data_IF_767018963533
#
_entry.id   IF_767018963533
#
_cell.length_a   1.000
_cell.length_b   1.000
_cell.length_c   1.000
_cell.angle_alpha   90.00
_cell.angle_beta   90.00
_cell.angle_gamma   90.00
#
_symmetry.space_group_name_H-M   'P 1'
#
loop_
_entity.id
_entity.type
_entity.pdbx_description
1 polymer ?
#
# COMPACT_ATOMS: atom_id res chain seq x y z
N UNK A 1 -16.77 -10.63 -12.06
CA UNK A 1 -16.69 -11.28 -13.23
C UNK A 1 -16.78 -12.72 -13.03
N UNK A 2 -16.21 -13.70 -14.08
CA UNK A 2 -16.63 -14.95 -14.41
C UNK A 2 -15.32 -15.36 -14.37
N UNK A 3 -14.15 -16.69 -14.16
CA UNK A 3 -13.70 -17.09 -14.46
C UNK A 3 -13.18 -18.90 -14.59
N UNK A 4 -13.00 -19.18 -15.43
CA UNK A 4 -12.71 -20.83 -15.64
C UNK A 4 -11.69 -20.97 -14.86
N UNK A 5 -11.50 -21.92 -13.67
CA UNK A 5 -11.19 -22.26 -13.20
C UNK A 5 -10.75 -24.06 -13.11
N UNK A 6 -10.02 -24.64 -12.85
CA UNK A 6 -9.76 -26.19 -13.22
C UNK A 6 -10.91 -27.26 -12.09
N UNK A 7 -11.77 -26.33 -11.10
CA UNK A 7 -13.05 -26.93 -10.60
C UNK A 7 -13.98 -25.92 -11.75
N UNK A 8 -14.07 -25.60 -12.56
CA UNK A 8 -15.00 -25.39 -13.07
C UNK A 8 -15.50 -23.61 -12.50
N UNK A 9 -16.14 -23.36 -13.63
CA UNK A 9 -16.70 -21.59 -13.51
C UNK A 9 -16.47 -21.33 -11.76
N UNK A 10 -16.03 -20.05 -11.28
CA UNK A 10 -16.31 -19.33 -10.35
C UNK A 10 -16.58 -18.11 -10.40
N UNK A 11 -16.69 -16.94 -9.68
CA UNK A 11 -17.46 -15.99 -9.69
C UNK A 11 -16.24 -15.07 -8.55
N UNK A 12 -15.90 -13.84 -9.15
CA UNK A 12 -15.31 -12.76 -8.56
C UNK A 12 -16.30 -11.39 -8.55
N UNK A 13 -15.87 -11.03 -7.52
CA UNK A 13 -16.56 -9.47 -6.97
C UNK A 13 -15.91 -8.31 -7.07
N UNK A 14 -15.57 -7.29 -7.71
CA UNK A 14 -14.52 -6.02 -7.03
C UNK A 14 -14.97 -4.61 -7.50
N UNK A 15 -14.82 -3.78 -7.18
CA UNK A 15 -14.93 -2.53 -7.60
C UNK A 15 -14.26 -2.30 -8.91
N UNK A 16 -14.88 -1.21 -9.65
CA UNK A 16 -14.37 -1.13 -10.76
C UNK A 16 -13.37 -0.44 -10.97
N UNK A 17 -12.51 -0.01 -10.36
CA UNK A 17 -11.62 0.69 -10.61
C UNK A 17 -9.99 -0.73 -9.72
N UNK A 18 -10.50 -1.65 -9.33
CA UNK A 18 -9.57 -2.37 -8.91
C UNK A 18 -8.71 -3.08 -9.83
N UNK A 19 -7.47 -3.01 -9.55
CA UNK A 19 -6.32 -3.46 -10.66
C UNK A 19 -6.46 -4.77 -10.90
N UNK A 20 -6.17 -5.53 -11.94
CA UNK A 20 -5.79 -7.41 -11.70
C UNK A 20 -4.82 -7.29 -13.08
N UNK A 21 -3.96 -7.83 -12.26
CA UNK A 21 -2.02 -8.22 -13.20
C UNK A 21 -3.28 -9.47 -14.54
N UNK A 22 -2.83 -8.88 -15.63
CA UNK A 22 -2.95 -9.68 -16.83
C UNK A 22 -2.03 -10.09 -17.67
N UNK A 23 -1.50 -11.34 -17.80
CA UNK A 23 -0.82 -12.09 -18.60
C UNK A 23 -1.10 -12.20 -19.92
N UNK A 24 -2.20 -12.04 -20.27
CA UNK A 24 -2.69 -12.46 -21.42
C UNK A 24 -2.14 -10.93 -22.16
N UNK A 25 -2.68 -9.39 -21.27
CA UNK A 25 -1.68 -7.99 -21.43
C UNK A 25 -0.38 -7.42 -21.15
N UNK A 26 0.32 -8.19 -20.45
CA UNK A 26 1.46 -8.22 -19.59
C UNK A 26 1.15 -7.07 -19.15
N UNK A 27 -0.06 -6.37 -18.08
CA UNK A 27 -0.31 -4.99 -17.71
C UNK A 27 -1.25 -5.47 -16.64
N UNK A 28 -1.64 -3.96 -15.58
CA UNK A 28 -2.36 -4.75 -14.75
C UNK A 28 -3.85 -3.12 -15.74
N UNK A 29 -4.52 -4.79 -15.24
CA UNK A 29 -6.16 -4.15 -15.98
C UNK A 29 -6.53 -3.54 -14.91
N UNK A 30 -7.80 -2.70 -14.76
CA UNK A 30 -8.99 -2.55 -14.05
C UNK A 30 -10.04 -3.49 -14.45
N UNK A 31 -10.80 -3.86 -13.02
CA UNK A 31 -12.10 -4.70 -13.42
C UNK A 31 -12.86 -4.06 -14.53
N UNK A 32 -13.68 -2.91 -14.65
CA UNK A 32 -14.17 -2.40 -15.08
C UNK A 32 -13.90 -2.18 -16.61
N UNK A 33 -12.00 -2.65 -17.09
CA UNK A 33 -11.84 -3.27 -18.49
C UNK A 33 -11.22 -4.49 -19.09
N UNK A 34 -11.15 -5.13 -17.75
CA UNK A 34 -11.39 -6.78 -18.31
C UNK A 34 -12.52 -7.18 -19.19
N UNK A 35 -11.96 -8.45 -19.96
CA UNK A 35 -13.22 -8.72 -21.47
C UNK A 35 -12.67 -10.22 -20.98
N UNK A 36 -13.94 -10.54 -21.68
CA UNK A 36 -13.86 -12.08 -21.71
C UNK A 36 -12.30 -12.70 -22.77
N UNK A 37 -11.89 -13.94 -22.26
CA UNK A 37 -10.78 -14.19 -22.91
C UNK A 37 -9.69 -13.52 -22.73
N UNK A 38 -9.30 -12.72 -21.75
CA UNK A 38 -8.40 -11.79 -21.03
C UNK A 38 -7.79 -13.31 -19.72
N UNK A 39 -6.30 -13.37 -19.68
CA UNK A 39 -6.31 -14.13 -18.37
C UNK A 39 -5.57 -13.03 -17.10
N UNK A 40 -5.42 -13.70 -16.02
CA UNK A 40 -5.33 -12.86 -14.97
C UNK A 40 -4.74 -14.22 -13.87
N UNK A 41 -3.63 -13.46 -13.12
CA UNK A 41 -2.28 -15.19 -12.54
C UNK A 41 -2.64 -15.09 -11.19
N UNK A 42 -2.57 -16.26 -11.51
CA UNK A 42 -2.78 -17.15 -9.85
C UNK A 42 -1.76 -17.04 -9.06
N UNK A 43 -2.06 -17.68 -7.74
CA UNK A 43 -0.73 -17.91 -6.74
C UNK A 43 0.52 -18.51 -7.57
N UNK A 44 0.49 -19.90 -7.75
CA UNK A 44 1.52 -20.66 -8.20
C UNK A 44 1.97 -20.19 -9.79
N UNK A 45 2.18 -19.01 -10.37
CA UNK A 45 2.29 -18.46 -11.86
C UNK A 45 1.52 -18.69 -12.65
N UNK A 46 0.87 -19.54 -12.62
CA UNK A 46 0.32 -19.90 -13.65
C UNK A 46 -1.41 -18.91 -14.07
N UNK A 47 -1.89 -19.36 -15.17
CA UNK A 47 -3.52 -17.92 -15.52
C UNK A 47 -4.57 -18.52 -15.53
N UNK A 48 -5.37 -18.01 -15.41
CA UNK A 48 -6.99 -18.05 -15.53
C UNK A 48 -7.59 -17.21 -16.36
N UNK A 49 -8.38 -18.01 -17.04
CA UNK A 49 -9.30 -17.34 -17.68
C UNK A 49 -10.24 -16.32 -17.74
N UNK A 50 -10.83 -15.26 -18.42
CA UNK A 50 -11.85 -14.65 -18.04
C UNK A 50 -13.29 -15.28 -18.77
N UNK A 51 -14.27 -15.27 -18.73
CA UNK A 51 -15.17 -16.08 -19.51
C UNK A 51 -16.33 -15.10 -19.30
N UNK A 52 -16.81 -14.48 -18.37
CA UNK A 52 -17.89 -13.00 -18.64
C UNK A 52 -17.19 -12.05 -17.62
N UNK A 53 -16.91 -10.80 -18.10
CA UNK A 53 -17.26 -9.56 -17.25
C UNK A 53 -18.67 -8.79 -17.32
N UNK A 54 -19.57 -8.83 -16.03
CA UNK A 54 -21.07 -7.96 -15.89
C UNK A 54 -20.69 -6.67 -14.76
N UNK A 55 -20.55 -5.52 -15.63
CA UNK A 55 -20.96 -4.61 -14.35
C UNK A 55 -21.91 -4.92 -13.75
N UNK A 56 -22.59 -5.10 -12.34
CA UNK A 56 -23.51 -4.46 -11.56
C UNK A 56 -23.18 -3.60 -10.70
N UNK A 57 -24.22 -2.81 -9.90
CA UNK A 57 -24.39 -1.98 -9.17
C UNK A 57 -25.27 -2.37 -8.19
N UNK A 58 -24.93 -2.26 -6.97
CA UNK A 58 -24.99 -3.22 -5.48
C UNK A 58 -24.50 -2.38 -4.44
N UNK A 59 -24.94 -1.72 -3.20
CA UNK A 59 -24.60 -1.80 -1.94
C UNK A 59 -23.99 -2.58 -1.14
N UNK A 60 -22.49 -2.90 -1.31
CA UNK A 60 -22.49 -3.73 -0.80
C UNK A 60 -21.10 -3.71 0.27
N UNK A 61 -20.98 -4.55 1.20
CA UNK A 61 -19.72 -3.84 2.33
C UNK A 61 -18.43 -4.70 1.79
N UNK A 62 -17.61 -4.00 1.14
CA UNK A 62 -16.08 -4.33 0.94
C UNK A 62 -15.16 -4.42 1.82
N UNK A 63 -14.29 -5.58 1.92
CA UNK A 63 -13.28 -5.65 2.65
C UNK A 63 -12.15 -5.60 1.95
N UNK A 64 -11.23 -4.70 2.71
CA UNK A 64 -9.67 -4.30 1.38
C UNK A 64 -8.64 -4.96 2.90
N UNK A 65 -7.56 -5.74 2.44
CA UNK A 65 -6.42 -5.68 3.02
C UNK A 65 -5.17 -4.96 2.82
N UNK A 66 -4.51 -4.57 4.14
CA UNK A 66 -2.98 -3.95 3.28
C UNK A 66 -1.91 -4.73 3.96
N UNK A 67 -1.54 -5.51 3.07
CA UNK A 67 -0.48 -6.24 2.73
C UNK A 67 1.07 -5.31 2.45
N UNK A 68 2.03 -5.94 3.40
CA UNK A 68 2.78 -4.84 3.81
C UNK A 68 4.25 -4.36 2.89
N UNK A 69 4.48 -5.45 2.11
CA UNK A 69 5.53 -4.85 1.09
C UNK A 69 4.86 -4.12 -0.19
N UNK A 70 4.44 -5.85 -1.00
CA UNK A 70 4.05 -5.06 -2.20
C UNK A 70 2.56 -4.84 -1.79
N UNK A 71 2.02 -3.71 -2.18
CA UNK A 71 0.36 -3.83 -1.62
C UNK A 71 -0.71 -4.59 -3.06
N UNK A 72 0.33 -5.83 -3.70
CA UNK A 72 -0.89 -7.18 -4.09
C UNK A 72 -1.22 -8.02 -3.30
N UNK A 73 -2.12 -8.48 -2.88
CA UNK A 73 -2.65 -9.49 -2.06
C UNK A 73 -3.12 -10.33 -2.83
N UNK A 74 -3.40 -11.74 -2.51
CA UNK A 74 -4.13 -12.94 -3.24
C UNK A 74 -5.67 -12.51 -3.13
N UNK A 75 -6.81 -12.43 -3.86
CA UNK A 75 -8.15 -12.94 -3.54
C UNK A 75 -8.66 -14.08 -3.89
N UNK A 76 -9.71 -14.83 -3.12
CA UNK A 76 -10.11 -16.28 -3.32
C UNK A 76 -11.45 -16.06 -4.37
N UNK A 77 -11.75 -16.43 -5.68
CA UNK A 77 -12.67 -17.09 -6.40
C UNK A 77 -12.66 -18.26 -6.32
N UNK A 78 -13.60 -18.71 -5.19
CA UNK A 78 -13.52 -20.08 -4.87
C UNK A 78 -12.81 -20.41 -3.83
N UNK A 79 -11.78 -21.77 -4.62
CA UNK A 79 -10.35 -21.95 -4.19
C UNK A 79 -9.25 -21.24 -5.04
N UNK A 80 -9.51 -20.96 -6.41
CA UNK A 80 -8.46 -20.36 -6.61
C UNK A 80 -8.25 -18.83 -6.42
N UNK A 81 -6.80 -18.49 -6.23
CA UNK A 81 -5.73 -17.28 -5.77
C UNK A 81 -5.93 -16.80 -6.73
N UNK A 82 -6.57 -15.38 -6.83
CA UNK A 82 -6.27 -14.60 -7.68
C UNK A 82 -5.32 -13.13 -6.93
N UNK A 83 -4.27 -12.90 -8.04
CA UNK A 83 -3.55 -11.37 -7.92
C UNK A 83 -4.19 -10.20 -7.84
N UNK A 84 -4.22 -9.60 -6.95
CA UNK A 84 -5.29 -8.27 -7.02
C UNK A 84 -4.60 -6.71 -6.59
N UNK A 85 -4.47 -5.44 -6.38
CA UNK A 85 -3.51 -4.74 -5.98
C UNK A 85 -4.79 -3.76 -5.10
N UNK A 86 -4.16 -3.37 -4.06
CA UNK A 86 -4.33 -1.75 -3.54
C UNK A 86 -3.62 -0.30 -3.70
N UNK A 87 -4.62 0.21 -4.36
CA UNK A 87 -4.47 1.62 -4.50
C UNK A 87 -2.56 1.67 -5.47
N UNK A 88 -3.01 2.34 -6.63
CA UNK A 88 -2.14 3.31 -6.77
C UNK A 88 -0.64 3.27 -7.95
N UNK A 89 -1.37 2.92 -9.31
CA UNK A 89 -0.17 2.82 -9.97
C UNK A 89 0.21 4.06 -11.05
N UNK A 90 1.20 4.12 -11.65
CA UNK A 90 1.69 5.47 -12.45
C UNK A 90 1.68 4.78 -14.02
N UNK A 91 0.52 5.89 -14.46
CA UNK A 91 0.97 5.18 -15.92
C UNK A 91 1.55 5.38 -16.80
N UNK A 92 2.77 5.55 -16.87
CA UNK A 92 3.86 5.37 -17.42
C UNK A 92 5.31 4.66 -17.23
N UNK A 93 5.01 3.87 -16.30
CA UNK A 93 5.83 3.03 -16.08
C UNK A 93 5.57 1.56 -14.98
N UNK A 94 3.86 1.71 -15.01
CA UNK A 94 3.73 0.46 -14.41
C UNK A 94 3.55 0.69 -13.10
N UNK A 95 4.36 1.20 -12.21
CA UNK A 95 5.01 1.18 -10.84
C UNK A 95 4.11 1.66 -9.77
N UNK A 96 3.64 1.45 -9.12
CA UNK A 96 2.77 2.17 -8.21
C UNK A 96 3.70 3.28 -7.44
N UNK A 97 2.48 4.77 -7.78
CA UNK A 97 3.09 5.91 -7.36
C UNK A 97 3.27 6.08 -6.01
N UNK A 98 2.93 5.13 -5.03
CA UNK A 98 3.49 4.91 -3.48
C UNK A 98 4.53 4.36 -3.23
N UNK A 99 5.15 3.32 -3.74
CA UNK A 99 6.09 2.52 -3.83
C UNK A 99 7.32 3.70 -4.22
N UNK A 100 7.00 4.25 -5.78
CA UNK A 100 7.72 4.78 -6.11
C UNK A 100 8.60 6.23 -5.37
N UNK A 101 7.60 7.13 -4.25
CA UNK A 101 7.66 7.95 -3.57
C UNK A 101 8.42 7.25 -2.14
N UNK A 102 8.08 5.94 -1.76
CA UNK A 102 8.83 5.60 -0.55
C UNK A 102 10.27 4.67 -1.09
N UNK A 103 10.50 4.56 -2.80
CA UNK A 103 11.63 4.23 -3.19
C UNK A 103 12.38 5.62 -3.11
N UNK A 104 12.03 6.39 -3.69
CA UNK A 104 12.82 7.79 -3.26
C UNK A 104 12.80 8.63 -1.97
N UNK A 105 12.24 8.15 -1.33
CA UNK A 105 12.21 8.31 0.15
C UNK A 105 13.26 8.03 0.68
N UNK A 106 13.16 6.64 0.62
CA UNK A 106 14.31 5.97 1.05
C UNK A 106 15.33 5.62 0.75
N UNK A 107 16.24 6.55 -0.53
CA UNK A 107 17.39 7.17 -1.04
C UNK A 107 17.52 8.00 -0.48
N UNK A 108 16.60 9.27 -0.43
CA UNK A 108 16.52 10.06 0.14
C UNK A 108 17.76 10.27 1.62
N UNK A 109 17.15 9.12 2.25
CA UNK A 109 17.75 9.18 3.58
C UNK A 109 18.61 8.53 3.38
N UNK A 110 19.13 7.33 2.92
CA UNK A 110 20.51 6.68 2.65
C UNK A 110 21.16 8.08 2.26
N UNK A 111 20.89 8.44 1.34
CA UNK A 111 22.20 9.87 0.77
C UNK A 111 22.55 10.89 1.60
N UNK A 112 21.18 10.97 2.82
CA UNK A 112 21.01 12.10 3.61
C UNK A 112 22.15 11.59 4.73
N UNK A 113 22.81 10.26 5.07
CA UNK A 113 22.87 9.70 5.99
C UNK A 113 21.94 9.37 7.28
N UNK A 114 20.93 9.15 6.78
CA UNK A 114 19.86 8.85 8.24
C UNK A 114 20.42 6.84 8.24
N UNK A 115 20.31 6.47 9.49
CA UNK A 115 20.72 4.90 9.88
C UNK A 115 19.34 4.52 10.48
N UNK A 116 19.14 3.01 11.05
CA UNK A 116 18.74 2.14 11.31
C UNK A 116 17.32 2.77 10.96
N UNK A 117 17.30 2.88 9.61
CA UNK A 117 16.02 2.82 9.10
C UNK A 117 14.74 1.97 8.77
N UNK A 118 13.89 1.92 9.45
CA UNK A 118 12.59 0.76 9.57
C UNK A 118 11.11 1.16 8.75
N UNK A 119 10.97 0.07 8.03
CA UNK A 119 9.34 0.70 7.53
C UNK A 119 8.82 0.13 7.98
N UNK A 120 7.38 0.96 7.82
CA UNK A 120 5.81 0.28 8.30
C UNK A 120 5.65 -0.26 9.81
N UNK A 121 6.55 1.33 10.26
CA UNK A 121 6.54 1.63 11.87
C UNK A 121 4.77 1.79 12.88
N UNK A 122 4.58 1.21 13.17
CA UNK A 122 3.02 0.86 13.86
C UNK A 122 3.34 2.32 15.39
N UNK A 123 2.47 2.75 15.84
CA UNK A 123 2.14 3.51 16.77
C UNK A 123 0.69 3.50 17.29
N UNK A 124 0.39 3.77 18.57
CA UNK A 124 -0.67 4.36 19.22
C UNK A 124 -0.69 5.34 20.06
N UNK A 125 -1.87 6.17 19.48
CA UNK A 125 -2.31 7.40 19.94
C UNK A 125 -2.84 7.69 21.63
N UNK A 126 -3.02 8.65 22.22
CA UNK A 126 -4.04 8.48 23.12
C UNK A 126 -5.13 7.83 23.28
N UNK A 127 -5.68 7.73 22.46
CA UNK A 127 -7.26 7.54 22.00
C UNK A 127 -6.89 5.72 21.65
N UNK A 128 -6.10 5.23 21.80
CA UNK A 128 -5.93 3.99 21.24
C UNK A 128 -5.85 3.54 19.97
N UNK A 129 -6.00 4.63 18.80
CA UNK A 129 -5.96 4.52 17.41
C UNK A 129 -4.45 4.20 16.97
N UNK A 130 -4.52 3.27 16.09
CA UNK A 130 -3.35 2.89 15.46
C UNK A 130 -3.31 3.45 14.10
N UNK A 131 -1.75 4.28 14.33
CA UNK A 131 -1.43 5.12 12.91
C UNK A 131 0.06 4.16 12.75
N UNK A 132 0.19 4.46 11.63
CA UNK A 132 1.57 4.12 10.42
C UNK A 132 2.62 5.07 10.16
N UNK A 133 3.75 4.96 10.66
CA UNK A 133 4.87 5.93 9.63
C UNK A 133 5.42 4.47 8.50
N UNK A 134 5.56 5.71 7.61
CA UNK A 134 5.96 4.83 6.25
C UNK A 134 7.69 4.23 6.36
N UNK A 135 8.25 5.08 7.37
CA UNK A 135 9.49 5.17 7.76
C UNK A 135 10.01 5.89 9.17
N UNK A 136 10.57 5.01 10.45
CA UNK A 136 11.54 5.41 11.29
C UNK A 136 12.55 5.36 11.01
N UNK A 137 13.82 6.15 11.23
CA UNK A 137 15.26 6.55 10.65
C UNK A 137 15.30 7.48 12.00
N UNK A 138 17.25 7.27 12.43
CA UNK A 138 17.78 8.30 13.12
C UNK A 138 18.62 9.20 11.95
N UNK A 139 18.38 10.56 12.49
CA UNK A 139 19.18 11.55 11.71
C UNK A 139 20.43 11.47 12.28
N UNK A 140 21.69 12.35 11.30
CA UNK A 140 23.12 12.11 11.46
C UNK A 140 23.09 12.48 13.00
N UNK A 141 22.43 13.30 13.92
CA UNK A 141 22.16 13.92 15.10
C UNK A 141 22.36 12.31 15.93
N UNK A 142 21.91 11.09 15.42
CA UNK A 142 21.44 10.13 16.28
C UNK A 142 19.73 10.44 16.68
N UNK A 143 18.79 11.32 16.61
CA UNK A 143 17.53 12.05 16.92
C UNK A 143 16.61 10.90 15.76
N UNK A 144 15.73 10.22 16.63
CA UNK A 144 14.47 9.29 15.95
C UNK A 144 13.56 10.71 14.94
N UNK A 145 13.67 9.90 13.60
CA UNK A 145 12.75 11.02 12.79
C UNK A 145 11.51 9.66 12.24
N UNK A 146 10.48 9.93 12.45
CA UNK A 146 8.87 9.51 11.60
C UNK A 146 8.80 10.26 10.20
N UNK A 147 8.34 9.28 9.19
CA UNK A 147 8.49 10.00 7.97
C UNK A 147 7.50 9.54 7.51
N UNK A 148 6.60 9.87 6.81
CA UNK A 148 5.17 9.33 6.31
C UNK A 148 5.25 10.14 5.07
N UNK A 149 5.12 9.62 3.95
CA UNK A 149 5.00 9.21 2.33
C UNK A 149 4.08 9.67 1.80
N UNK A 150 3.68 10.99 0.94
CA UNK A 150 2.40 11.32 -0.05
C UNK A 150 3.42 11.42 -1.16
N UNK A 151 2.07 10.61 -2.00
CA UNK A 151 2.77 10.34 -3.53
C UNK A 151 1.58 11.24 -4.33
N UNK A 152 1.93 12.50 -4.94
CA UNK A 152 1.13 13.40 -6.35
C UNK A 152 0.32 14.42 -5.59
N UNK A 153 -0.56 15.09 -6.39
CA UNK A 153 -1.00 16.36 -6.14
C UNK A 153 -2.15 15.92 -5.40
N UNK A 154 -2.00 17.06 -4.60
CA UNK A 154 -3.34 16.94 -3.22
C UNK A 154 -3.15 15.70 -2.08
N UNK A 155 -2.23 15.02 -2.17
CA UNK A 155 -2.11 13.90 -1.43
C UNK A 155 -1.87 14.70 -0.13
N UNK A 156 -2.47 13.97 1.34
CA UNK A 156 -2.02 14.90 2.19
C UNK A 156 -2.33 13.75 3.71
N UNK A 157 -2.29 14.22 4.40
CA UNK A 157 -2.66 13.38 5.93
C UNK A 157 -3.87 12.99 6.01
N UNK A 158 -4.38 11.99 6.04
CA UNK A 158 -5.48 11.24 6.97
C UNK A 158 -5.60 11.80 8.51
N UNK A 159 -7.47 12.24 8.68
CA UNK A 159 -7.32 12.78 9.92
C UNK A 159 -6.74 11.83 11.32
N UNK A 160 -6.55 10.49 10.94
CA UNK A 160 -5.93 9.94 12.01
C UNK A 160 -4.64 10.04 11.91
N UNK A 161 -4.05 9.94 10.64
CA UNK A 161 -2.05 10.70 10.89
C UNK A 161 -2.59 11.84 11.35
N UNK A 162 -3.21 12.53 11.01
CA UNK A 162 -2.42 14.44 11.46
C UNK A 162 -2.89 14.35 13.08
N UNK A 163 -3.82 13.55 13.56
CA UNK A 163 -3.99 13.58 15.25
C UNK A 163 -2.89 12.44 15.91
N UNK A 164 -2.66 11.09 14.91
CA UNK A 164 -1.12 10.31 15.68
C UNK A 164 -0.02 11.18 15.47
N UNK A 165 0.31 11.71 14.53
CA UNK A 165 1.44 12.36 14.53
C UNK A 165 1.75 13.80 15.05
N UNK A 166 0.65 14.56 15.21
CA UNK A 166 0.89 15.71 16.59
C UNK A 166 0.54 15.39 17.73
N UNK A 167 0.54 14.28 17.99
CA UNK A 167 1.15 13.87 19.39
C UNK A 167 2.20 13.03 19.65
N UNK A 168 2.46 12.43 18.65
CA UNK A 168 3.90 11.74 18.48
C UNK A 168 5.21 12.85 18.42
N UNK A 169 5.21 13.86 17.52
CA UNK A 169 5.91 15.13 17.93
C UNK A 169 5.91 15.69 19.22
N UNK A 170 4.79 15.77 19.67
CA UNK A 170 4.77 16.80 20.65
C UNK A 170 4.60 16.19 22.61
N UNK A 171 3.39 15.13 22.58
CA UNK A 171 3.22 14.51 23.79
C UNK A 171 3.89 12.88 23.79
N UNK A 172 3.88 12.96 22.89
CA UNK A 172 4.50 11.43 22.55
C UNK A 172 3.40 10.20 22.06
N UNK A 173 3.62 9.04 21.08
CA UNK A 173 2.57 8.29 21.01
C UNK A 173 3.49 6.91 21.87
N UNK A 174 2.73 5.58 21.97
CA UNK A 174 3.20 4.43 22.68
C UNK A 174 3.74 3.46 20.84
N UNK A 175 4.52 2.84 20.62
CA UNK A 175 5.30 2.41 19.63
C UNK A 175 4.75 0.46 19.91
N UNK A 176 4.06 0.27 18.72
CA UNK A 176 3.13 -0.72 18.76
C UNK A 176 3.71 -2.13 17.65
N UNK A 177 5.16 -1.44 17.58
CA UNK A 177 5.87 -2.58 16.66
C UNK A 177 7.19 -2.95 17.75
N UNK A 178 7.99 -4.04 17.73
CA UNK A 178 9.14 -4.65 18.06
C UNK A 178 10.42 -4.29 16.75
N UNK A 179 10.31 -4.00 15.64
CA UNK A 179 11.14 -3.91 14.63
C UNK A 179 11.88 -2.53 14.71
N UNK A 180 12.48 -1.50 15.73
CA UNK A 180 12.26 0.07 15.84
C UNK A 180 14.15 -0.89 16.55
N UNK A 181 15.26 -0.85 16.42
CA UNK A 181 16.26 -1.17 17.37
C UNK A 181 16.47 -0.29 18.28
N UNK A 182 17.42 -0.50 19.40
CA UNK A 182 16.76 0.40 20.91
C UNK A 182 15.61 0.60 21.27
N UNK A 183 14.02 0.69 20.69
CA UNK A 183 13.27 0.57 21.13
C UNK A 183 12.15 -0.43 21.35
N UNK A 184 11.27 -0.53 22.67
CA UNK A 184 10.74 -1.29 22.97
C UNK A 184 9.11 -1.31 22.29
N UNK A 185 8.29 -2.01 22.29
CA UNK A 185 6.83 -1.65 21.73
C UNK A 185 6.34 -1.99 23.36
N UNK A 186 5.31 -0.82 23.16
CA UNK A 186 4.18 -0.50 24.54
C UNK A 186 5.30 1.21 25.45
N UNK A 187 6.28 1.07 24.53
CA UNK A 187 7.03 2.62 24.97
C UNK A 187 6.73 3.69 24.66
N UNK A 188 6.08 4.93 25.25
CA UNK A 188 5.64 6.24 24.70
C UNK A 188 7.01 6.79 24.41
N UNK A 189 7.37 7.61 23.21
CA UNK A 189 7.98 7.69 22.59
C UNK A 189 7.90 9.15 21.60
N UNK A 190 8.90 10.07 22.03
CA UNK A 190 8.96 11.03 20.62
C UNK A 190 9.55 11.16 19.84
N UNK A 191 9.02 11.85 18.66
CA UNK A 191 10.11 11.68 17.47
C UNK A 191 9.28 12.82 16.24
N UNK A 192 10.57 13.74 16.06
CA UNK A 192 10.10 14.15 15.06
C UNK A 192 9.51 13.87 13.73
N UNK A 193 8.93 14.42 13.21
CA UNK A 193 8.00 14.24 11.88
C UNK A 193 7.94 14.94 10.91
N UNK A 194 8.24 14.07 9.54
CA UNK A 194 8.77 14.57 8.68
C UNK A 194 6.71 14.02 7.71
N UNK A 195 6.67 15.13 6.65
CA UNK A 195 5.95 14.36 5.59
C UNK A 195 7.11 14.69 3.88
N UNK A 196 6.93 13.93 3.84
CA UNK A 196 7.22 13.88 2.64
C UNK A 196 6.24 13.99 1.31
N UNK A 197 6.47 14.67 0.74
CA UNK A 197 5.51 14.90 -0.51
C UNK A 197 6.21 14.85 -2.10
N UNK A 198 6.13 13.81 -2.36
CA UNK A 198 6.67 13.20 -3.33
C UNK A 198 5.94 13.26 -4.72
N UNK A 199 6.59 14.18 -5.68
CA UNK A 199 5.97 13.82 -6.91
C UNK A 199 6.45 13.61 -8.13
N UNK A 200 5.80 12.33 -8.93
CA UNK A 200 6.26 12.07 -9.85
C UNK A 200 7.17 12.43 -11.02
N UNK A 201 8.54 12.79 -11.37
CA UNK A 201 8.85 13.55 -12.66
C UNK A 201 8.06 13.68 -13.74
N UNK A 202 7.61 12.45 -14.13
CA UNK A 202 7.44 12.25 -15.09
C UNK A 202 5.48 12.34 -15.65
N UNK A 203 5.08 12.59 -14.39
CA UNK A 203 3.53 12.93 -14.61
C UNK A 203 2.83 14.01 -13.55
N UNK A 204 3.92 14.77 -13.62
CA UNK A 204 3.31 15.92 -12.67
C UNK A 204 4.75 17.18 -13.92
N UNK A 205 5.31 17.48 -14.45
CA UNK A 205 6.79 17.74 -15.13
C UNK A 205 6.56 19.20 -14.86
#
# INVERSE_FOLDING_TARGET
>A
MTLATPQGNRRLTATNEHPFWSPSQNDWVEAARLRPGMTLRTVNGSAVKIERNRPFAANARTYNLTVEDMHTYYVFAGETSILVHNAGECPVDGLPHGALGEAATLQRLQKAGYTNIKSEVRFKNSRGDVFRADFVAQDTAGNWVAVEVKTGKGASLTDNQRLGYAELGRTGAVLNTNRVPGLSKGATVKMKVEVDLWRCPACDP
#
